data_IF_477131264818
#
_entry.id   IF_477131264818
#
_cell.length_a   1.000
_cell.length_b   1.000
_cell.length_c   1.000
_cell.angle_alpha   90.00
_cell.angle_beta   90.00
_cell.angle_gamma   90.00
#
_symmetry.space_group_name_H-M   'P 1'
#
loop_
_entity.id
_entity.type
_entity.pdbx_description
1 polymer ?
#
# COMPACT_ATOMS: atom_id res chain seq x y z
N UNK A 1 5.75 -7.48 -27.47
CA UNK A 1 5.66 -5.68 -27.76
C UNK A 1 6.43 -4.90 -27.14
N UNK A 2 6.32 -3.36 -26.84
CA UNK A 2 6.76 -2.59 -26.32
C UNK A 2 6.19 -2.37 -25.00
N UNK A 3 4.83 -2.55 -25.03
CA UNK A 3 4.40 -2.87 -23.21
C UNK A 3 5.09 -3.79 -22.92
N UNK A 4 4.96 -5.14 -23.28
CA UNK A 4 5.80 -6.57 -22.90
C UNK A 4 7.04 -5.88 -21.94
N UNK A 5 8.31 -5.20 -22.98
CA UNK A 5 9.09 -4.46 -22.19
C UNK A 5 9.25 -3.77 -21.35
N UNK A 6 8.34 -2.85 -21.26
CA UNK A 6 8.14 -1.70 -20.18
C UNK A 6 7.61 -3.02 -18.87
N UNK A 7 7.05 -3.67 -18.86
CA UNK A 7 6.56 -4.37 -17.88
C UNK A 7 7.79 -5.52 -17.23
N UNK A 8 8.77 -5.76 -18.55
CA UNK A 8 9.95 -6.21 -18.10
C UNK A 8 10.84 -5.50 -17.82
N UNK A 9 10.50 -4.56 -17.31
CA UNK A 9 11.66 -3.56 -17.17
C UNK A 9 11.32 -3.10 -15.51
N UNK A 10 10.61 -3.78 -15.03
CA UNK A 10 10.09 -3.80 -13.48
C UNK A 10 9.18 -2.97 -13.41
N UNK A 11 7.90 -2.42 -14.75
CA UNK A 11 7.18 -1.48 -14.75
C UNK A 11 5.81 -2.42 -15.20
N UNK A 12 4.86 -2.02 -14.07
CA UNK A 12 3.35 -2.54 -14.61
C UNK A 12 2.21 -1.30 -14.41
N UNK A 13 1.11 -1.48 -15.25
CA UNK A 13 0.21 -1.02 -15.45
C UNK A 13 -1.02 -1.78 -15.55
N UNK A 14 -2.12 -0.84 -15.43
CA UNK A 14 -3.68 -1.07 -15.59
C UNK A 14 -4.33 -0.80 -16.74
N UNK A 15 -5.04 -1.43 -17.88
CA UNK A 15 -5.86 -0.85 -18.94
C UNK A 15 -6.87 -0.07 -18.33
N UNK A 16 -7.44 1.06 -18.56
CA UNK A 16 -8.59 1.51 -18.08
C UNK A 16 -9.69 0.78 -18.99
N UNK A 17 -10.98 1.61 -18.38
CA UNK A 17 -12.12 1.09 -19.29
C UNK A 17 -12.16 2.18 -20.65
N UNK A 18 -11.22 2.85 -20.71
CA UNK A 18 -10.94 4.24 -21.62
C UNK A 18 -10.08 3.63 -22.57
N UNK A 19 -10.13 3.48 -23.85
CA UNK A 19 -9.13 2.96 -24.89
C UNK A 19 -8.09 4.26 -25.48
N UNK A 20 -6.65 3.66 -25.08
CA UNK A 20 -5.60 4.02 -25.40
C UNK A 20 -5.59 4.72 -23.79
N UNK A 21 -5.56 4.73 -22.74
CA UNK A 21 -5.68 5.06 -21.56
C UNK A 21 -5.20 3.92 -20.69
N UNK A 22 -3.76 4.29 -19.26
CA UNK A 22 -3.52 3.23 -19.12
C UNK A 22 -2.95 4.24 -17.25
N UNK A 23 -3.39 3.17 -16.54
CA UNK A 23 -3.29 3.22 -14.86
C UNK A 23 -1.70 2.95 -14.54
N UNK A 24 -1.02 3.74 -14.04
CA UNK A 24 0.18 3.16 -13.34
C UNK A 24 0.36 4.08 -12.05
N UNK A 25 0.04 2.82 -11.17
CA UNK A 25 -0.10 2.55 -10.18
C UNK A 25 1.52 2.81 -9.22
N UNK A 26 2.32 3.50 -9.87
CA UNK A 26 3.48 3.54 -9.31
C UNK A 26 3.35 4.61 -8.51
N UNK A 27 4.39 4.57 -7.17
CA UNK A 27 4.48 5.77 -6.17
C UNK A 27 6.15 5.55 -5.90
N UNK A 28 7.09 6.87 -5.75
CA UNK A 28 8.69 7.38 -4.99
C UNK A 28 8.60 5.97 -4.27
N UNK A 29 9.41 5.34 -4.11
CA UNK A 29 10.63 4.35 -3.13
C UNK A 29 11.27 5.58 -2.15
N UNK A 30 11.41 5.15 -1.10
CA UNK A 30 12.63 5.71 -0.29
C UNK A 30 14.08 6.10 -0.78
N UNK A 31 14.35 4.82 -1.99
CA UNK A 31 15.53 4.90 -2.80
C UNK A 31 15.57 6.56 -3.62
N UNK A 32 14.26 7.06 -3.66
CA UNK A 32 13.94 8.02 -4.90
C UNK A 32 13.88 9.39 -3.74
N UNK A 33 13.31 9.23 -2.69
CA UNK A 33 12.40 10.73 -2.87
C UNK A 33 13.64 10.73 -1.36
N UNK A 34 14.15 9.39 -0.23
CA UNK A 34 14.80 9.82 1.09
C UNK A 34 13.64 8.94 1.68
N UNK A 35 14.01 8.90 3.27
CA UNK A 35 12.87 8.73 4.52
C UNK A 35 11.67 9.68 4.35
N UNK A 36 10.80 9.49 4.50
CA UNK A 36 9.49 10.40 4.39
C UNK A 36 8.89 10.09 5.63
N UNK A 37 8.89 10.72 6.66
CA UNK A 37 7.84 11.16 8.04
C UNK A 37 6.29 11.28 7.27
N UNK A 38 5.47 10.78 7.02
CA UNK A 38 4.28 10.51 6.90
C UNK A 38 3.01 11.40 8.09
N UNK A 39 3.46 11.57 9.33
CA UNK A 39 2.93 12.42 9.84
C UNK A 39 3.50 13.83 10.16
N UNK A 40 4.50 14.08 9.35
CA UNK A 40 5.11 15.67 9.23
C UNK A 40 5.05 16.05 7.76
N UNK A 41 4.01 17.44 7.97
CA UNK A 41 3.09 17.72 6.57
C UNK A 41 4.77 18.21 5.69
N UNK A 42 5.72 18.73 5.97
CA UNK A 42 6.69 19.38 5.31
C UNK A 42 7.03 17.92 4.68
N UNK A 43 7.62 17.21 4.78
CA UNK A 43 7.94 15.67 4.67
C UNK A 43 7.06 15.43 3.09
N UNK A 44 5.53 15.61 3.54
CA UNK A 44 4.65 15.01 2.91
C UNK A 44 4.62 16.37 1.50
N UNK A 45 5.02 17.46 1.54
CA UNK A 45 4.77 18.41 1.11
C UNK A 45 5.85 17.71 -0.20
N UNK A 46 7.02 17.61 0.24
CA UNK A 46 8.14 17.10 -0.47
C UNK A 46 8.14 16.30 -1.38
N UNK A 47 7.14 15.31 -0.64
CA UNK A 47 7.67 13.54 -1.45
C UNK A 47 5.90 14.20 -2.44
N UNK A 48 4.50 14.73 -1.97
CA UNK A 48 4.07 15.35 -3.26
C UNK A 48 4.72 15.90 -4.32
N UNK A 49 5.59 16.72 -4.34
CA UNK A 49 6.40 17.63 -5.50
C UNK A 49 6.97 16.93 -6.24
N UNK A 50 7.89 16.02 -5.18
CA UNK A 50 8.79 14.85 -6.05
C UNK A 50 8.57 14.02 -6.59
N UNK A 51 6.99 13.29 -6.26
CA UNK A 51 6.19 12.23 -7.11
C UNK A 51 6.02 12.56 -8.11
N UNK A 52 5.21 14.29 -8.07
CA UNK A 52 4.90 14.37 -9.58
C UNK A 52 6.19 14.47 -10.63
N UNK A 53 7.34 15.22 -9.90
CA UNK A 53 8.21 15.46 -10.94
C UNK A 53 8.57 13.67 -11.51
N UNK A 54 9.00 12.74 -10.54
CA UNK A 54 9.29 11.56 -10.99
C UNK A 54 7.84 11.08 -12.35
N UNK A 55 6.71 10.87 -12.04
CA UNK A 55 5.31 11.26 -12.98
C UNK A 55 6.09 11.31 -14.28
N UNK A 56 6.33 13.19 -14.63
CA UNK A 56 6.88 13.61 -15.86
C UNK A 56 8.06 12.93 -16.42
N UNK A 57 9.23 12.42 -15.54
CA UNK A 57 10.12 11.73 -15.78
C UNK A 57 9.96 10.42 -16.18
N UNK A 58 9.27 9.35 -15.64
CA UNK A 58 9.01 8.22 -16.09
C UNK A 58 8.36 8.30 -17.58
N UNK A 59 7.22 9.33 -17.57
CA UNK A 59 6.36 9.35 -19.26
C UNK A 59 7.30 9.94 -20.08
N UNK A 60 8.66 10.48 -19.83
CA UNK A 60 9.34 11.03 -20.83
C UNK A 60 10.24 10.40 -20.76
N UNK A 61 11.01 9.34 -19.95
CA UNK A 61 11.22 8.07 -20.47
C UNK A 61 10.62 6.93 -21.69
N UNK A 62 9.26 6.55 -20.91
CA UNK A 62 8.91 5.96 -21.64
C UNK A 62 8.56 6.50 -22.95
N UNK A 63 8.46 7.33 -23.42
CA UNK A 63 8.46 7.92 -24.72
C UNK A 63 9.62 7.92 -25.38
N UNK A 64 10.91 8.21 -24.85
CA UNK A 64 12.22 7.74 -25.44
C UNK A 64 12.58 6.23 -25.53
N UNK A 65 11.92 5.62 -24.88
CA UNK A 65 12.86 4.23 -25.14
C UNK A 65 11.73 3.01 -25.43
N UNK A 66 9.79 3.05 -25.92
CA UNK A 66 9.28 2.41 -26.35
C UNK A 66 8.93 2.98 -27.47
N UNK A 67 8.65 2.97 -28.73
CA UNK A 67 8.05 3.58 -30.24
C UNK A 67 6.54 3.46 -29.43
N UNK A 68 6.11 2.63 -28.97
CA UNK A 68 4.52 2.65 -28.22
C UNK A 68 4.00 3.78 -27.72
N UNK A 69 5.19 4.22 -26.71
CA UNK A 69 4.65 5.17 -25.92
C UNK A 69 5.17 6.90 -26.63
N UNK A 70 5.44 6.76 -27.77
CA UNK A 70 6.00 8.16 -28.52
C UNK A 70 5.03 9.18 -28.16
N UNK A 71 3.75 8.79 -28.14
CA UNK A 71 2.97 9.87 -28.03
C UNK A 71 2.26 10.26 -27.29
N UNK A 72 2.74 9.39 -25.95
CA UNK A 72 1.76 9.12 -24.36
C UNK A 72 2.02 10.11 -24.01
N UNK A 73 0.86 10.71 -22.71
CA UNK A 73 1.12 11.81 -21.73
C UNK A 73 0.09 11.72 -21.03
N UNK A 74 0.36 12.77 -19.64
CA UNK A 74 -0.11 12.26 -18.42
C UNK A 74 -1.41 12.85 -19.08
N UNK A 75 -2.46 12.30 -18.66
CA UNK A 75 -3.83 12.57 -18.63
C UNK A 75 -4.53 13.44 -17.10
N UNK A 76 -4.12 12.39 -16.22
CA UNK A 76 -4.61 12.68 -14.89
C UNK A 76 -2.95 12.52 -14.02
N UNK A 77 -2.73 13.19 -12.56
CA UNK A 77 -2.25 12.74 -11.94
C UNK A 77 -3.10 12.45 -10.44
N UNK A 78 -2.67 11.79 -9.41
CA UNK A 78 -3.55 11.62 -8.03
C UNK A 78 -3.67 12.64 -7.58
N UNK A 79 -4.57 13.33 -7.06
CA UNK A 79 -4.52 14.65 -6.39
C UNK A 79 -3.61 14.47 -4.88
N UNK A 80 -3.68 13.21 -4.35
CA UNK A 80 -3.62 12.85 -3.03
C UNK A 80 -2.34 11.79 -2.96
N UNK A 81 -1.38 12.05 -2.00
CA UNK A 81 -0.56 10.94 -1.50
C UNK A 81 -0.78 9.74 -1.38
N UNK A 82 -0.81 8.35 -1.87
CA UNK A 82 -1.50 7.31 -1.64
C UNK A 82 -0.51 6.60 -0.80
N UNK A 83 -0.69 7.16 0.78
CA UNK A 83 0.19 7.17 2.27
C UNK A 83 -0.42 5.62 2.91
N UNK A 84 -0.16 4.38 2.76
CA UNK A 84 -0.30 3.56 3.10
C UNK A 84 0.20 3.00 4.72
N UNK A 85 0.85 3.37 4.89
CA UNK A 85 1.47 3.39 5.95
C UNK A 85 2.17 4.62 7.09
N UNK A 86 1.87 4.82 8.05
CA UNK A 86 2.19 5.96 9.31
C UNK A 86 2.41 5.95 10.75
N UNK A 87 1.35 6.04 11.34
CA UNK A 87 1.05 5.83 12.95
C UNK A 87 -0.10 4.25 13.29
N UNK A 88 0.61 3.09 13.45
CA UNK A 88 -0.48 2.09 13.97
C UNK A 88 -0.44 1.59 15.41
N UNK A 89 -1.41 1.57 15.46
CA UNK A 89 -1.70 1.18 17.26
C UNK A 89 -0.58 0.29 18.06
N UNK A 90 -0.28 0.71 19.15
CA UNK A 90 0.62 -0.09 20.48
C UNK A 90 -0.48 -1.01 21.11
N UNK A 91 -0.77 -2.09 20.05
CA UNK A 91 -1.96 -2.97 20.57
C UNK A 91 -1.39 -4.38 21.67
N UNK A 92 -2.45 -4.57 22.11
CA UNK A 92 -2.11 -5.74 23.40
C UNK A 92 -1.67 -7.65 22.55
N UNK A 93 -1.76 -7.41 21.15
CA UNK A 93 -1.39 -7.99 20.76
C UNK A 93 -0.60 -7.42 18.98
N UNK A 94 0.82 -7.91 19.23
CA UNK A 94 1.26 -7.07 17.38
C UNK A 94 1.29 -8.35 16.74
N UNK A 95 0.63 -8.11 15.84
CA UNK A 95 0.34 -9.31 14.32
C UNK A 95 1.79 -9.14 13.93
N UNK A 96 2.86 -10.20 13.64
CA UNK A 96 3.94 -10.51 12.98
C UNK A 96 4.20 -11.72 12.07
N UNK A 97 5.06 -11.37 11.56
CA UNK A 97 5.47 -12.76 10.18
C UNK A 97 5.12 -13.89 11.00
N UNK A 98 5.78 -13.96 12.24
CA UNK A 98 6.43 -15.45 12.67
C UNK A 98 4.97 -16.07 12.88
N UNK A 99 3.49 -15.39 12.79
CA UNK A 99 2.01 -15.75 13.00
C UNK A 99 1.67 -16.43 11.64
N UNK A 100 2.68 -16.55 10.82
CA UNK A 100 2.15 -16.62 9.40
C UNK A 100 1.74 -18.45 9.35
N UNK A 101 0.98 -18.63 8.56
CA UNK A 101 0.46 -19.84 8.91
C UNK A 101 -0.51 -20.17 10.53
N UNK A 102 -0.14 -19.90 11.34
CA UNK A 102 -0.67 -20.25 12.94
C UNK A 102 -2.06 -20.02 13.40
N UNK A 103 -3.14 -20.45 12.98
CA UNK A 103 -4.84 -20.05 13.67
C UNK A 103 -4.73 -19.64 15.34
N UNK A 104 -5.27 -18.72 15.45
CA UNK A 104 -5.27 -17.42 16.65
C UNK A 104 -6.62 -17.41 16.96
N UNK A 105 -7.08 -18.19 17.97
CA UNK A 105 -8.32 -18.29 18.62
C UNK A 105 -9.04 -17.15 18.81
N UNK A 106 -8.64 -16.30 19.16
CA UNK A 106 -9.55 -15.00 19.27
C UNK A 106 -9.40 -13.76 17.77
N UNK A 107 -9.42 -15.05 16.69
CA UNK A 107 -9.19 -13.95 15.23
C UNK A 107 -10.74 -13.89 14.71
N UNK A 108 -10.71 -12.55 14.13
CA UNK A 108 -11.88 -11.77 13.49
C UNK A 108 -12.02 -11.74 12.51
N UNK A 109 -10.89 -12.07 11.79
CA UNK A 109 -10.51 -12.29 10.12
C UNK A 109 -9.23 -13.22 9.76
N UNK A 110 -9.03 -13.79 8.49
CA UNK A 110 -8.26 -14.03 7.68
C UNK A 110 -7.87 -13.00 6.52
N UNK A 111 -6.29 -13.01 6.37
CA UNK A 111 -6.47 -12.44 4.91
C UNK A 111 -4.79 -13.20 4.83
N UNK A 112 -4.23 -13.17 3.07
CA UNK A 112 -3.45 -13.79 2.82
C UNK A 112 -2.18 -12.78 2.71
N UNK A 113 -1.20 -13.44 2.55
CA UNK A 113 -0.34 -12.89 2.48
C UNK A 113 0.64 -12.79 0.94
N UNK A 114 0.83 -11.02 0.54
CA UNK A 114 1.19 -10.73 -0.87
C UNK A 114 1.70 -11.06 -1.81
N UNK A 115 3.24 -12.30 -1.23
CA UNK A 115 4.01 -12.37 -1.83
C UNK A 115 4.17 -13.95 -1.71
N UNK A 116 3.30 -14.42 -0.76
CA UNK A 116 3.57 -16.20 -0.49
C UNK A 116 2.35 -16.69 -0.67
N UNK A 117 1.78 -17.19 -1.52
CA UNK A 117 0.82 -17.78 -2.21
C UNK A 117 0.59 -18.89 -1.52
N UNK A 118 -1.30 -18.85 -0.80
CA UNK A 118 -1.84 -19.97 0.18
C UNK A 118 -1.37 -19.70 1.15
N UNK A 119 -0.07 -18.64 2.10
CA UNK A 119 -0.01 -18.35 3.17
C UNK A 119 -1.00 -17.42 3.72
N UNK A 120 -1.70 -17.57 4.84
CA UNK A 120 -2.49 -16.97 5.63
C UNK A 120 -1.77 -16.40 6.89
N UNK A 121 -2.86 -15.02 7.20
CA UNK A 121 -2.87 -14.30 8.99
C UNK A 121 -4.29 -14.54 9.34
N UNK A 122 -4.12 -14.78 10.74
CA UNK A 122 -5.25 -14.45 11.32
C UNK A 122 -5.05 -13.63 11.99
N UNK A 123 -6.09 -12.58 11.84
CA UNK A 123 -6.00 -11.23 12.64
C UNK A 123 -7.03 -11.41 13.60
N UNK A 124 -6.09 -11.22 14.78
CA UNK A 124 -6.33 -11.75 16.61
C UNK A 124 -7.69 -10.12 16.74
N UNK A 125 -7.96 -10.06 17.32
CA UNK A 125 -9.24 -9.36 18.01
C UNK A 125 -8.29 -8.28 19.01
N UNK A 126 -7.50 -9.05 19.70
CA UNK A 126 -6.55 -8.50 20.37
C UNK A 126 -5.34 -7.44 20.15
N UNK A 127 -5.09 -7.38 18.54
CA UNK A 127 -4.61 -6.19 17.79
C UNK A 127 -5.25 -5.09 17.61
N UNK A 128 -6.86 -5.00 17.67
CA UNK A 128 -7.36 -3.74 17.80
C UNK A 128 -7.82 -2.94 19.13
N UNK A 129 -7.03 -3.91 20.41
CA UNK A 129 -7.12 -3.44 21.85
C UNK A 129 -5.77 -2.45 22.31
N UNK A 130 -5.65 -1.64 21.99
CA UNK A 130 -4.90 -0.88 22.65
C UNK A 130 -4.26 -1.07 24.14
N UNK A 131 -3.03 -0.94 24.26
CA UNK A 131 -2.25 -1.64 25.45
C UNK A 131 -2.86 -0.82 27.02
N UNK A 132 -2.94 0.58 26.62
CA UNK A 132 -3.37 1.83 27.69
C UNK A 132 -4.93 2.16 27.96
N UNK A 133 -5.56 1.61 26.94
CA UNK A 133 -7.15 1.82 27.01
C UNK A 133 -7.98 1.00 26.60
N UNK A 134 -8.78 1.04 28.00
CA UNK A 134 -10.39 -0.11 27.80
C UNK A 134 -10.90 0.12 27.11
N UNK A 135 -11.69 1.90 27.15
CA UNK A 135 -12.90 1.74 26.30
C UNK A 135 -12.47 2.01 24.64
N UNK A 136 -11.96 1.97 23.97
CA UNK A 136 -11.32 2.15 22.57
C UNK A 136 -11.05 0.96 21.60
N UNK A 137 -11.25 0.72 20.90
CA UNK A 137 -11.28 -0.46 19.25
C UNK A 137 -10.96 0.46 18.17
N UNK A 138 -9.70 0.24 17.91
CA UNK A 138 -8.87 0.53 16.83
C UNK A 138 -9.08 -0.16 15.19
N UNK A 139 -9.55 0.23 14.07
CA UNK A 139 -9.73 -0.74 13.28
C UNK A 139 -8.85 -0.16 11.44
N UNK A 140 -8.95 -0.99 11.09
CA UNK A 140 -8.65 -1.03 9.62
C UNK A 140 -6.74 -0.85 9.53
N UNK A 141 -5.66 0.14 8.70
CA UNK A 141 -4.41 0.16 8.40
C UNK A 141 -4.00 0.61 9.47
N UNK A 142 -4.13 0.78 10.79
CA UNK A 142 -3.60 1.36 11.81
C UNK A 142 -3.56 0.41 12.83
N UNK A 143 -4.12 -0.64 12.91
CA UNK A 143 -4.27 -1.94 13.71
C UNK A 143 -3.02 -2.29 14.02
N UNK A 144 -2.65 -2.96 15.17
CA UNK A 144 -1.68 -3.43 16.01
C UNK A 144 -0.76 -4.68 15.48
N UNK A 145 -0.19 -4.29 14.03
CA UNK A 145 0.89 -5.37 13.31
C UNK A 145 2.15 -5.18 13.03
N UNK A 146 3.08 -6.13 12.91
CA UNK A 146 4.38 -5.32 12.11
C UNK A 146 4.64 -4.46 11.22
N UNK A 147 5.55 -4.22 10.72
CA UNK A 147 5.64 -3.47 9.21
C UNK A 147 5.72 -4.43 8.02
N UNK A 148 6.40 -5.81 8.50
CA UNK A 148 6.23 -6.62 7.25
C UNK A 148 4.46 -7.46 7.10
N UNK A 149 4.09 -7.44 8.41
CA UNK A 149 2.53 -7.72 8.33
C UNK A 149 1.59 -6.95 7.44
N UNK A 150 1.66 -5.85 7.63
CA UNK A 150 0.99 -4.67 7.31
C UNK A 150 1.00 -4.46 5.79
N UNK A 151 1.39 -5.37 5.47
CA UNK A 151 0.84 -5.38 3.51
C UNK A 151 -0.03 -6.03 3.54
N UNK A 152 -0.31 -7.39 4.17
CA UNK A 152 -1.32 -7.83 4.42
C UNK A 152 -2.56 -7.59 5.04
N UNK A 153 -2.64 -6.65 6.21
CA UNK A 153 -3.78 -6.38 6.87
C UNK A 153 -4.54 -4.77 5.99
N UNK A 154 -3.35 -3.79 5.42
CA UNK A 154 -3.78 -2.74 4.99
C UNK A 154 -4.58 -2.79 4.08
N UNK A 155 -5.01 -3.90 2.99
CA UNK A 155 -6.42 -4.12 1.76
C UNK A 155 -7.62 -3.68 2.26
N UNK A 156 -8.26 -3.30 1.32
CA UNK A 156 -10.00 -3.17 1.64
C UNK A 156 -10.90 -4.37 2.41
N UNK A 157 -9.91 -5.57 2.13
CA UNK A 157 -11.05 -6.56 2.82
C UNK A 157 -10.72 -7.05 3.98
N UNK A 158 -9.79 -6.85 4.67
CA UNK A 158 -9.04 -7.09 6.34
C UNK A 158 -9.65 -5.60 6.64
N UNK A 159 -9.32 -4.51 6.01
CA UNK A 159 -9.51 -3.19 7.20
C UNK A 159 -11.14 -3.25 6.74
N UNK A 160 -12.00 -3.63 5.91
CA UNK A 160 -14.01 -3.47 6.29
C UNK A 160 -14.23 -5.10 7.32
N UNK A 161 -13.65 -6.08 7.91
CA UNK A 161 -13.19 -6.92 8.43
C UNK A 161 -13.23 -6.54 9.47
N UNK A 162 -12.14 -5.99 10.32
CA UNK A 162 -12.11 -5.50 11.42
C UNK A 162 -12.68 -4.20 11.87
N UNK A 163 -13.07 -3.41 10.83
CA UNK A 163 -14.48 -2.14 11.25
C UNK A 163 -15.85 -3.01 11.52
N UNK A 164 -16.35 -3.98 11.01
CA UNK A 164 -17.05 -4.89 11.29
C UNK A 164 -17.11 -5.68 12.70
N UNK A 165 -15.79 -5.90 12.82
CA UNK A 165 -15.76 -6.95 14.58
C UNK A 165 -15.40 -5.63 15.14
N UNK A 166 -14.59 -4.49 15.12
CA UNK A 166 -14.96 -3.08 15.79
C UNK A 166 -16.51 -2.75 16.31
N UNK A 167 -17.52 -2.68 15.54
CA UNK A 167 -18.66 -2.16 15.22
C UNK A 167 -19.59 -2.86 15.92
#
# INVERSE_FOLDING_TARGET
DDVERAIDDGGWFFRTVASGQALFPWGATEKMTGTIDATDPEDLTRAQIECRRLVMETVGGLRASHPSFSHAHVCEIARDLGITESRRLSGRYVLSRDDIDKPIDDAIAITGHWTKYGALYWIPYRSLLPTDLDNLLVAGRCISVDHRVHHATKEIPPCIATGQASG
#
